data_IF_254087420686
#
_entry.id   IF_254087420686
#
_cell.length_a   1.000
_cell.length_b   1.000
_cell.length_c   1.000
_cell.angle_alpha   90.00
_cell.angle_beta   90.00
_cell.angle_gamma   90.00
#
_symmetry.space_group_name_H-M   'P 1'
#
loop_
_entity.id
_entity.type
_entity.pdbx_description
1 polymer ?
#
# COMPACT_ATOMS: atom_id res chain seq x y z
N UNK A 1 -4.96 -12.40 -5.78
CA UNK A 1 -6.32 -12.44 -4.90
C UNK A 1 -5.35 -12.69 -3.26
N UNK A 2 -5.68 -11.37 -2.38
CA UNK A 2 -5.16 -11.94 -1.22
C UNK A 2 -5.98 -11.84 0.26
N UNK A 3 -5.87 -12.57 1.13
CA UNK A 3 -7.02 -12.41 2.15
C UNK A 3 -5.72 -12.77 2.97
N UNK A 4 -6.10 -11.85 4.42
CA UNK A 4 -5.48 -12.01 5.58
C UNK A 4 -6.98 -12.55 6.76
N UNK A 5 -6.17 -12.64 8.24
CA UNK A 5 -6.81 -13.08 9.40
C UNK A 5 -7.54 -11.97 9.47
N UNK A 6 -7.32 -10.87 9.30
CA UNK A 6 -8.19 -9.93 9.89
C UNK A 6 -7.48 -8.14 9.83
N UNK A 7 -7.79 -7.02 9.86
CA UNK A 7 -7.27 -5.95 10.09
C UNK A 7 -6.57 -5.92 11.37
N UNK A 8 -5.01 -5.44 11.30
CA UNK A 8 -4.35 -5.91 12.31
C UNK A 8 -3.72 -6.88 12.48
N UNK A 9 -4.16 -8.40 12.33
CA UNK A 9 -3.74 -9.60 12.06
C UNK A 9 -2.70 -9.33 10.96
N UNK A 10 -2.94 -9.91 10.06
CA UNK A 10 -2.36 -9.75 9.05
C UNK A 10 -1.95 -8.21 8.25
N UNK A 11 -0.68 -7.96 9.19
CA UNK A 11 -0.17 -6.97 8.66
C UNK A 11 1.18 -6.65 7.12
N UNK A 12 1.29 -6.36 6.19
CA UNK A 12 2.02 -6.07 5.02
C UNK A 12 3.23 -4.67 5.46
N UNK A 13 4.50 -4.50 6.37
CA UNK A 13 5.02 -4.00 5.83
C UNK A 13 6.06 -3.50 5.62
N UNK A 14 6.47 -2.10 5.30
CA UNK A 14 7.88 -1.91 4.32
C UNK A 14 8.02 -0.46 4.64
N UNK A 15 9.48 -0.38 4.83
CA UNK A 15 10.48 0.93 5.09
C UNK A 15 10.94 1.57 4.47
N UNK A 16 10.72 1.72 3.21
CA UNK A 16 11.75 2.11 1.63
C UNK A 16 11.39 3.51 1.66
N UNK A 17 12.29 4.65 1.85
CA UNK A 17 12.04 5.90 1.72
C UNK A 17 13.02 6.79 0.22
N UNK A 18 12.13 7.79 0.07
CA UNK A 18 13.42 9.02 -0.71
C UNK A 18 14.84 8.99 0.23
N UNK A 19 14.74 8.92 1.33
CA UNK A 19 16.20 9.41 2.16
C UNK A 19 16.89 8.03 1.51
N UNK A 20 16.50 7.01 1.89
CA UNK A 20 17.26 5.69 2.04
C UNK A 20 17.64 5.57 0.48
N UNK A 21 17.39 6.38 -0.42
CA UNK A 21 17.89 6.11 -1.67
C UNK A 21 17.13 5.58 -2.90
N UNK A 22 15.59 5.53 -2.41
CA UNK A 22 14.69 4.66 -3.06
C UNK A 22 13.64 5.65 -4.27
N UNK A 23 13.68 5.82 -4.99
CA UNK A 23 12.68 6.71 -5.91
C UNK A 23 11.16 6.63 -5.34
N UNK A 24 10.22 7.68 -5.42
CA UNK A 24 9.21 7.20 -4.54
C UNK A 24 7.90 6.12 -5.39
N UNK A 25 8.33 6.03 -6.72
CA UNK A 25 8.04 4.55 -7.08
C UNK A 25 8.22 3.20 -6.43
N UNK A 26 9.54 3.47 -6.55
CA UNK A 26 10.54 2.15 -5.86
C UNK A 26 10.37 2.30 -4.08
N UNK A 27 9.50 3.22 -3.53
CA UNK A 27 9.34 2.89 -2.30
C UNK A 27 7.93 2.56 -1.65
N UNK A 28 7.37 1.96 -2.61
CA UNK A 28 6.14 1.06 -2.34
C UNK A 28 6.23 -0.29 -1.54
N UNK A 29 5.50 -0.46 -0.38
CA UNK A 29 5.67 -1.05 0.73
C UNK A 29 4.77 -2.63 0.03
N UNK A 30 3.90 -2.18 -0.74
CA UNK A 30 2.78 -3.12 -1.89
C UNK A 30 2.92 -2.35 -3.50
N UNK A 31 2.58 -3.52 -4.43
CA UNK A 31 2.53 -2.69 -5.50
C UNK A 31 2.14 -4.01 -6.24
N UNK A 32 0.40 -3.38 -7.13
CA UNK A 32 -0.46 -4.13 -7.66
C UNK A 32 0.07 -3.73 -9.04
N UNK A 33 -0.03 -4.93 -9.91
CA UNK A 33 0.26 -4.75 -11.29
C UNK A 33 -0.58 -5.59 -12.19
N UNK A 34 -1.47 -6.15 -11.57
CA UNK A 34 -2.10 -7.41 -12.50
C UNK A 34 -3.73 -6.83 -12.08
N UNK A 35 -4.31 -6.91 -13.08
CA UNK A 35 -5.68 -6.89 -13.31
C UNK A 35 -6.74 -7.23 -12.07
N UNK A 36 -7.51 -6.83 -12.07
CA UNK A 36 -8.86 -7.24 -10.60
C UNK A 36 -8.47 -7.89 -9.71
N UNK A 37 -7.23 -7.65 -9.26
CA UNK A 37 -6.66 -7.90 -7.98
C UNK A 37 -7.60 -7.50 -6.83
N UNK A 38 -7.88 -8.64 -6.52
CA UNK A 38 -8.53 -8.68 -4.96
C UNK A 38 -7.70 -8.55 -3.45
N UNK A 39 -7.99 -7.86 -2.71
CA UNK A 39 -7.28 -7.59 -1.13
C UNK A 39 -8.76 -7.91 0.06
N UNK A 40 -8.69 -8.45 0.97
CA UNK A 40 -9.37 -8.80 1.78
C UNK A 40 -9.06 -8.82 3.44
N UNK A 41 -9.19 -8.35 4.38
CA UNK A 41 -8.86 -8.18 5.93
C UNK A 41 -7.46 -8.17 5.85
N UNK A 42 -6.35 -7.40 4.99
CA UNK A 42 -5.16 -6.74 5.29
C UNK A 42 -4.97 -5.36 5.64
N UNK A 43 -4.06 -5.60 6.20
CA UNK A 43 -3.24 -3.84 6.70
C UNK A 43 -2.11 -3.87 6.14
N UNK A 44 -1.71 -2.81 5.39
CA UNK A 44 -0.99 -2.49 4.46
C UNK A 44 0.01 -0.99 4.90
N UNK A 45 1.32 -1.34 5.75
CA UNK A 45 1.94 -0.07 6.50
C UNK A 45 3.16 0.46 5.88
N UNK A 46 3.25 1.36 5.80
CA UNK A 46 4.41 2.25 5.80
C UNK A 46 5.27 2.29 7.05
N UNK A 47 6.59 2.16 7.24
CA UNK A 47 6.84 2.62 8.25
C UNK A 47 8.48 3.64 8.73
N UNK A 48 8.43 3.98 7.20
CA UNK A 48 9.12 4.98 6.96
C UNK A 48 8.73 6.68 7.55
N UNK A 49 8.94 6.79 9.13
CA UNK A 49 9.23 7.75 9.83
C UNK A 49 8.84 9.16 8.92
N UNK A 50 8.30 9.73 9.63
CA UNK A 50 7.55 11.49 8.76
C UNK A 50 9.33 12.37 8.35
N UNK A 51 10.60 11.79 9.01
CA UNK A 51 11.60 12.31 8.54
C UNK A 51 12.26 11.92 7.03
N UNK A 52 11.16 11.10 6.92
CA UNK A 52 11.87 9.98 5.57
C UNK A 52 11.63 10.44 4.34
N UNK A 53 10.74 11.54 4.37
CA UNK A 53 10.19 12.10 3.33
C UNK A 53 9.00 11.02 2.45
N UNK A 54 8.84 10.61 1.24
CA UNK A 54 7.95 10.06 0.62
C UNK A 54 8.33 8.83 1.08
N UNK A 55 6.87 8.25 1.03
CA UNK A 55 6.81 6.87 1.55
C UNK A 55 5.66 5.93 0.88
N UNK A 56 5.26 5.60 0.20
CA UNK A 56 4.21 4.72 -0.76
C UNK A 56 3.78 3.63 0.33
N UNK A 57 2.65 3.30 0.73
CA UNK A 57 2.30 2.43 1.22
C UNK A 57 1.90 1.22 0.04
N UNK A 58 1.00 2.20 -0.27
CA UNK A 58 0.62 0.86 -1.99
C UNK A 58 0.34 1.73 -2.56
N UNK A 59 0.85 0.79 -3.84
CA UNK A 59 0.83 1.64 -5.73
C UNK A 59 -0.25 0.45 -6.38
N UNK A 60 -1.72 1.08 -6.57
CA UNK A 60 -1.90 0.35 -7.41
C UNK A 60 -2.46 0.84 -8.90
N UNK A 61 -1.72 -0.12 -9.81
CA UNK A 61 -1.34 0.00 -11.11
C UNK A 61 -2.64 -0.79 -11.92
N UNK A 62 -3.63 -1.82 -11.43
CA UNK A 62 -4.46 -2.88 -11.87
C UNK A 62 -5.33 -1.92 -11.75
N UNK A 63 -5.96 -2.99 -12.78
CA UNK A 63 -7.64 -1.99 -13.89
C UNK A 63 -8.59 -2.67 -12.85
N UNK A 64 -9.77 -2.40 -11.89
CA UNK A 64 -10.34 -3.34 -11.87
C UNK A 64 -10.16 -3.78 -10.18
N UNK A 65 -9.30 -3.49 -9.57
CA UNK A 65 -8.71 -4.04 -8.28
C UNK A 65 -9.89 -3.66 -6.95
N UNK A 66 -10.24 -4.60 -6.15
CA UNK A 66 -10.49 -4.59 -5.01
C UNK A 66 -9.93 -4.53 -3.99
N UNK A 67 -10.37 -3.36 -2.90
CA UNK A 67 -10.11 -3.58 -1.53
C UNK A 67 -11.17 -3.80 -0.38
N UNK A 68 -11.22 -4.46 0.00
CA UNK A 68 -12.16 -4.65 0.96
C UNK A 68 -12.01 -5.28 2.31
N UNK A 69 -12.58 -4.24 3.09
CA UNK A 69 -11.94 -4.59 4.63
C UNK A 69 -10.30 -4.63 5.29
N UNK A 70 -9.49 -3.16 4.31
CA UNK A 70 -8.24 -3.28 4.67
C UNK A 70 -7.69 -1.94 5.08
N UNK A 71 -6.66 -1.91 5.45
CA UNK A 71 -6.31 -1.08 6.38
C UNK A 71 -4.95 -0.39 5.85
N UNK A 72 -4.59 1.08 5.20
CA UNK A 72 -3.89 1.55 4.79
C UNK A 72 -2.58 2.45 5.96
N UNK A 73 -1.73 2.22 6.23
CA UNK A 73 -1.31 3.02 7.41
C UNK A 73 0.30 3.56 6.87
N UNK A 74 0.32 5.25 7.12
CA UNK A 74 1.96 5.32 6.46
C UNK A 74 1.90 7.14 7.08
N UNK A 75 2.84 7.66 6.96
CA UNK A 75 2.84 9.10 7.24
C UNK A 75 2.86 10.17 5.88
N UNK A 76 3.80 10.37 4.71
CA UNK A 76 3.75 11.04 3.53
C UNK A 76 3.32 10.34 2.74
N UNK A 77 2.75 10.46 1.30
CA UNK A 77 2.84 9.74 0.77
C UNK A 77 1.59 8.39 0.72
N UNK A 78 1.36 8.22 1.87
CA UNK A 78 0.29 7.27 2.05
C UNK A 78 -0.23 6.36 1.39
N UNK A 79 -1.12 7.03 0.35
CA UNK A 79 -2.14 6.51 -0.73
C UNK A 79 -1.44 7.20 -2.14
N UNK A 80 -1.17 6.72 -3.04
CA UNK A 80 -1.08 6.90 -4.64
C UNK A 80 -1.79 6.21 -5.13
N UNK A 81 -3.33 6.45 -5.18
CA UNK A 81 -4.42 5.88 -6.39
C UNK A 81 -3.92 6.44 -7.70
N UNK A 82 -3.34 5.77 -8.42
CA UNK A 82 -3.17 5.84 -10.14
C UNK A 82 -4.12 5.66 -10.83
N UNK A 83 -5.30 5.11 -10.28
CA UNK A 83 -6.10 4.88 -10.86
C UNK A 83 -7.27 4.23 -9.87
N UNK A 84 -8.92 4.53 -10.11
CA UNK A 84 -9.83 4.12 -9.61
C UNK A 84 -9.75 3.11 -8.42
N UNK A 85 -9.85 3.17 -7.37
CA UNK A 85 -9.67 2.06 -6.64
C UNK A 85 -10.92 2.38 -5.67
N UNK A 86 -11.98 1.37 -5.66
CA UNK A 86 -13.14 1.30 -5.10
C UNK A 86 -12.82 0.26 -3.51
N UNK A 87 -12.82 1.38 -2.38
CA UNK A 87 -12.72 1.37 -1.20
C UNK A 87 -13.96 0.71 -1.02
N UNK A 88 -14.58 -0.22 -0.50
CA UNK A 88 -16.17 -0.11 -0.28
C UNK A 88 -15.83 -1.11 1.38
#
# INVERSE_FOLDING_TARGET
>A
MLIGDGINKTIISGNHSFIDGWTTYNSSTFAVVGDRFVAVDVTIRSTAGPEKHQAVAVRNNADGSTFYRCSFEGYQDTLCPFFETILS
#
